data_IF_373179618675
#
_entry.id   IF_373179618675
#
_cell.length_a   1.000
_cell.length_b   1.000
_cell.length_c   1.000
_cell.angle_alpha   90.00
_cell.angle_beta   90.00
_cell.angle_gamma   90.00
#
_symmetry.space_group_name_H-M   'P 1'
#
loop_
_entity.id
_entity.type
_entity.pdbx_description
1 polymer ?
#
# COMPACT_ATOMS: atom_id res chain seq x y z
N UNK A 1 -22.58 -1.63 7.80
CA UNK A 1 -21.26 -0.57 7.67
C UNK A 1 -20.02 -1.27 8.52
N UNK A 2 -19.35 -0.76 8.05
CA UNK A 2 -17.72 -1.55 8.22
C UNK A 2 -17.34 -0.54 9.66
N UNK A 3 -17.04 -1.66 10.52
CA UNK A 3 -16.21 -0.72 11.85
C UNK A 3 -14.65 -0.86 12.14
N UNK A 4 -14.35 -0.16 12.90
CA UNK A 4 -12.72 -0.01 13.26
C UNK A 4 -12.29 -1.70 13.76
N UNK A 5 -13.49 -1.51 14.93
CA UNK A 5 -12.81 -2.78 15.45
C UNK A 5 -12.83 -4.73 14.59
N UNK A 6 -14.51 -4.49 13.93
CA UNK A 6 -14.46 -5.57 13.06
C UNK A 6 -13.01 -5.55 11.79
N UNK A 7 -12.61 -4.47 11.43
CA UNK A 7 -11.72 -4.33 10.23
C UNK A 7 -10.10 -4.60 10.50
N UNK A 8 -10.23 -3.96 12.15
CA UNK A 8 -8.53 -4.71 12.72
C UNK A 8 -7.51 -3.58 11.99
N UNK A 9 -6.49 -3.80 12.07
CA UNK A 9 -5.20 -2.64 11.79
C UNK A 9 -4.74 -3.13 10.21
N UNK A 10 -4.96 -2.02 9.60
CA UNK A 10 -4.08 -2.40 8.48
C UNK A 10 -2.78 -1.58 8.10
N UNK A 11 -1.49 -2.49 7.77
CA UNK A 11 -0.27 -1.41 6.89
C UNK A 11 -0.43 -2.02 5.34
N UNK A 12 0.02 -0.16 4.80
CA UNK A 12 0.01 -0.55 3.79
C UNK A 12 1.45 -0.14 3.19
N UNK A 13 2.12 -1.17 2.19
CA UNK A 13 3.42 -0.78 1.44
C UNK A 13 3.59 -0.64 0.18
N UNK A 14 4.22 -0.65 -0.76
CA UNK A 14 4.07 -0.69 -1.71
C UNK A 14 5.09 0.75 -2.39
N UNK A 15 5.59 0.55 -3.48
CA UNK A 15 6.91 1.86 -4.09
C UNK A 15 6.47 2.81 -3.78
N UNK A 16 7.29 4.10 -4.09
CA UNK A 16 6.76 5.47 -4.08
C UNK A 16 6.06 5.77 -5.33
N UNK A 17 4.72 6.89 -4.75
CA UNK A 17 3.74 7.27 -5.65
C UNK A 17 2.48 6.04 -5.79
N UNK A 18 2.52 4.90 -5.42
CA UNK A 18 2.04 3.71 -5.68
C UNK A 18 0.38 4.47 -4.66
N UNK A 19 0.61 5.35 -4.12
CA UNK A 19 -0.88 5.72 -3.51
C UNK A 19 -0.97 5.82 -1.94
N UNK A 20 0.27 5.12 -1.08
CA UNK A 20 0.30 4.14 0.04
C UNK A 20 -0.34 5.20 1.12
N UNK A 21 -0.33 6.75 1.04
CA UNK A 21 -0.75 7.76 2.21
C UNK A 21 -2.10 8.33 1.68
N UNK A 22 -2.80 8.72 0.84
CA UNK A 22 -4.13 8.68 0.80
C UNK A 22 -4.51 7.50 0.70
N UNK A 23 -4.30 5.90 0.37
CA UNK A 23 -5.22 5.23 0.84
C UNK A 23 -5.61 5.13 2.84
N UNK A 24 -4.15 5.58 3.06
CA UNK A 24 -3.90 5.59 4.76
C UNK A 24 -4.95 6.50 5.28
N UNK A 25 -4.94 7.42 4.82
CA UNK A 25 -5.94 8.59 5.31
C UNK A 25 -7.25 8.36 4.52
N UNK A 26 -7.75 7.83 3.83
CA UNK A 26 -9.11 7.09 3.27
C UNK A 26 -9.77 6.23 4.49
N UNK A 27 -8.55 5.14 5.03
CA UNK A 27 -9.12 4.28 6.31
C UNK A 27 -9.23 4.94 7.22
N UNK A 28 -7.82 5.71 7.38
CA UNK A 28 -7.90 6.86 8.64
C UNK A 28 -9.65 7.36 9.09
N UNK A 29 -10.12 7.94 8.07
CA UNK A 29 -11.20 8.87 7.78
C UNK A 29 -12.85 7.83 8.09
N UNK A 30 -12.65 6.93 7.75
CA UNK A 30 -13.61 6.06 7.94
C UNK A 30 -13.58 4.93 8.96
N UNK A 31 -12.88 5.25 10.25
CA UNK A 31 -12.53 4.90 11.31
C UNK A 31 -11.62 3.24 11.47
N UNK A 32 -10.88 2.99 10.16
CA UNK A 32 -9.94 1.87 10.09
C UNK A 32 -8.82 2.39 10.64
N UNK A 33 -8.03 1.92 11.78
CA UNK A 33 -6.69 2.11 11.95
C UNK A 33 -5.45 1.60 10.95
N UNK A 34 -5.33 2.32 10.23
CA UNK A 34 -3.80 2.22 9.24
C UNK A 34 -2.30 3.08 9.38
N UNK A 35 -1.67 2.57 8.55
CA UNK A 35 -0.33 3.01 8.89
C UNK A 35 0.17 2.43 7.35
N UNK A 36 1.24 3.66 6.85
CA UNK A 36 1.99 2.99 5.98
C UNK A 36 3.56 3.12 6.35
N UNK A 37 3.79 1.83 5.49
CA UNK A 37 5.23 1.12 6.25
C UNK A 37 6.43 1.59 4.49
N UNK A 38 7.52 2.34 5.20
CA UNK A 38 8.38 2.90 4.20
C UNK A 38 9.55 1.83 3.67
N UNK A 39 9.13 0.58 3.56
CA UNK A 39 9.75 -0.70 3.27
C UNK A 39 10.64 -0.68 1.92
N UNK A 40 10.08 0.24 1.13
CA UNK A 40 10.82 0.24 -0.27
C UNK A 40 11.77 1.35 -0.07
N UNK A 41 12.42 1.85 0.93
CA UNK A 41 13.50 2.45 1.11
C UNK A 41 14.41 1.46 2.33
N UNK A 42 13.72 0.65 2.49
CA UNK A 42 14.81 -0.29 3.79
C UNK A 42 15.93 -1.38 2.99
N UNK A 43 16.74 -1.66 3.44
CA UNK A 43 17.66 -2.47 2.82
C UNK A 43 16.86 -4.13 3.94
N UNK A 44 16.24 -4.13 4.59
CA UNK A 44 16.16 -5.38 5.81
C UNK A 44 14.73 -5.21 5.08
N UNK A 45 14.85 -6.55 4.60
CA UNK A 45 13.10 -7.28 4.21
C UNK A 45 12.04 -7.32 5.12
N UNK A 46 11.86 -7.47 6.34
CA UNK A 46 11.04 -7.35 7.39
C UNK A 46 10.48 -6.32 7.65
N UNK A 47 11.13 -5.07 7.41
CA UNK A 47 10.93 -3.55 8.17
C UNK A 47 9.52 -3.64 8.66
N UNK A 48 8.58 -3.69 7.34
CA UNK A 48 7.23 -3.76 7.31
C UNK A 48 6.71 -3.94 8.88
N UNK A 49 6.87 -5.40 9.33
CA UNK A 49 6.32 -5.69 10.38
C UNK A 49 7.24 -5.60 11.85
N UNK A 50 8.34 -5.23 11.84
CA UNK A 50 8.62 -5.03 13.00
C UNK A 50 8.29 -4.35 13.97
N UNK A 51 7.45 -2.71 13.46
CA UNK A 51 6.93 -2.03 14.02
C UNK A 51 5.64 -1.69 13.93
N UNK A 52 4.92 -1.71 15.32
CA UNK A 52 3.49 -1.18 14.91
C UNK A 52 2.49 -2.59 14.16
N UNK A 53 2.88 -3.65 14.52
CA UNK A 53 2.31 -4.79 13.81
C UNK A 53 0.44 -4.69 13.23
N UNK A 54 0.59 -4.82 12.04
CA UNK A 54 -0.89 -5.16 11.55
C UNK A 54 -1.63 -6.32 11.63
N UNK A 55 -3.25 -6.67 11.61
CA UNK A 55 -3.78 -7.43 11.23
C UNK A 55 -3.61 -7.88 9.75
N UNK A 56 -3.66 -6.98 8.88
CA UNK A 56 -3.58 -7.37 7.63
C UNK A 56 -2.55 -6.08 6.82
N UNK A 57 -1.89 -7.02 5.62
CA UNK A 57 -0.80 -6.01 4.93
C UNK A 57 -1.62 -5.92 3.77
N UNK A 58 -1.33 -4.63 2.90
CA UNK A 58 -1.82 -4.49 1.81
C UNK A 58 -0.99 -3.97 0.92
N UNK A 59 -0.25 -4.58 -0.14
CA UNK A 59 0.45 -3.92 -1.03
C UNK A 59 -0.09 -3.91 -2.32
N UNK A 60 0.32 -2.50 -2.94
CA UNK A 60 -0.04 -1.39 -3.36
C UNK A 60 0.96 -1.34 -4.48
N UNK A 61 1.26 -1.86 -6.04
CA UNK A 61 1.70 -1.16 -7.10
C UNK A 61 1.61 -0.68 -7.49
N UNK A 62 2.65 0.05 -9.00
CA UNK A 62 2.41 0.95 -9.80
C UNK A 62 3.73 1.01 -10.84
N UNK A 63 2.82 1.53 -12.02
CA UNK A 63 3.45 1.52 -13.11
C UNK A 63 4.77 3.17 -12.83
N UNK A 64 6.00 3.04 -14.16
CA UNK A 64 7.04 3.96 -14.11
C UNK A 64 6.24 5.21 -14.73
N UNK A 65 4.94 4.99 -15.65
CA UNK A 65 4.22 5.60 -16.19
C UNK A 65 3.51 6.69 -15.10
N UNK A 66 2.68 5.92 -14.29
CA UNK A 66 1.94 6.32 -13.09
C UNK A 66 2.87 7.28 -11.94
N UNK A 67 4.25 7.13 -11.70
CA UNK A 67 4.70 7.64 -10.71
C UNK A 67 5.35 8.97 -11.75
N UNK A 68 5.66 9.20 -13.04
CA UNK A 68 5.92 10.16 -13.53
C UNK A 68 5.17 11.40 -13.75
N UNK A 69 3.49 10.44 -13.77
CA UNK A 69 2.52 11.60 -13.58
C UNK A 69 1.79 11.76 -13.12
N UNK A 70 1.99 11.09 -11.49
CA UNK A 70 1.53 11.68 -9.73
C UNK A 70 2.49 12.78 -9.54
N UNK A 71 4.04 12.27 -9.40
CA UNK A 71 5.34 12.72 -9.39
C UNK A 71 4.88 14.57 -10.06
N UNK A 72 4.79 14.68 -11.35
CA UNK A 72 4.90 15.63 -12.32
C UNK A 72 6.62 15.62 -12.89
N UNK A 73 7.46 14.55 -12.72
CA UNK A 73 8.56 14.34 -12.89
C UNK A 73 8.98 13.49 -13.45
N UNK A 74 9.98 13.63 -14.60
CA UNK A 74 10.64 12.48 -16.07
C UNK A 74 11.81 11.29 -15.07
N UNK A 75 12.10 11.75 -13.87
CA UNK A 75 13.40 11.17 -13.81
C UNK A 75 12.79 9.74 -12.93
N UNK A 76 12.26 9.31 -12.96
CA UNK A 76 11.74 7.65 -12.54
C UNK A 76 11.66 6.40 -13.61
N UNK A 77 12.62 5.66 -13.68
CA UNK A 77 13.31 5.11 -14.53
C UNK A 77 12.69 3.37 -13.88
N UNK A 78 12.49 1.95 -15.08
CA UNK A 78 12.23 0.76 -14.47
C UNK A 78 13.37 0.18 -13.50
N UNK A 79 14.42 0.73 -13.46
CA UNK A 79 15.77 0.75 -12.82
C UNK A 79 14.89 0.75 -11.30
N UNK A 80 14.73 1.80 -11.24
CA UNK A 80 14.69 2.75 -9.48
C UNK A 80 13.15 1.64 -9.06
N UNK A 81 12.57 1.29 -9.91
CA UNK A 81 10.85 0.78 -9.62
C UNK A 81 11.52 -0.43 -9.60
N UNK A 82 12.16 -1.48 -9.78
CA UNK A 82 12.80 -2.51 -9.95
C UNK A 82 13.90 -2.67 -8.58
N UNK A 83 14.57 -1.80 -8.25
CA UNK A 83 14.96 -2.04 -6.73
C UNK A 83 14.16 -1.36 -5.60
N UNK A 84 12.76 -0.88 -6.15
CA UNK A 84 12.21 -0.63 -4.83
C UNK A 84 11.17 -1.94 -4.79
N UNK A 85 11.06 -2.19 -5.93
CA UNK A 85 9.82 -3.67 -5.30
C UNK A 85 11.30 -4.78 -4.83
N UNK A 86 12.31 -4.91 -5.46
CA UNK A 86 13.18 -6.23 -4.75
C UNK A 86 13.49 -5.78 -3.07
N UNK A 87 13.22 -4.33 -2.49
CA UNK A 87 13.14 -4.17 -1.30
C UNK A 87 11.71 -4.71 -0.42
N UNK A 88 10.80 -4.77 -1.63
CA UNK A 88 9.62 -5.35 -1.26
C UNK A 88 8.93 -6.40 -1.32
N UNK A 89 9.90 -7.59 -2.12
CA UNK A 89 9.82 -8.61 -1.96
C UNK A 89 8.63 -9.36 -0.89
N UNK A 90 9.67 -9.47 0.46
CA UNK A 90 9.04 -9.92 1.09
C UNK A 90 7.78 -9.61 1.68
N UNK A 91 7.32 -8.08 1.77
CA UNK A 91 5.87 -7.89 1.74
C UNK A 91 5.28 -8.35 1.00
N UNK A 92 5.70 -8.38 0.03
CA UNK A 92 4.50 -8.48 -1.26
C UNK A 92 4.50 -10.37 -1.24
N UNK A 93 5.10 -11.00 -0.73
CA UNK A 93 4.69 -12.80 -0.28
C UNK A 93 4.16 -12.81 0.94
N UNK A 94 4.09 -11.86 1.83
CA UNK A 94 3.05 -11.75 2.42
C UNK A 94 1.69 -11.03 2.75
N UNK A 95 1.46 -10.45 1.39
CA UNK A 95 0.51 -9.62 1.38
C UNK A 95 -0.69 -10.59 1.58
N UNK A 96 -2.05 -9.74 2.23
CA UNK A 96 -2.90 -10.32 2.17
C UNK A 96 -3.66 -9.47 0.98
N UNK A 97 -3.34 -8.53 0.31
CA UNK A 97 -4.35 -7.81 -0.67
C UNK A 97 -3.44 -7.35 -1.60
N UNK A 98 -3.01 -7.67 -3.06
CA UNK A 98 -2.40 -6.54 -3.60
C UNK A 98 -2.87 -5.92 -5.17
N UNK A 99 -3.00 -4.64 -4.53
CA UNK A 99 -3.49 -4.07 -6.15
C UNK A 99 -2.64 -3.78 -6.85
N UNK A 100 -2.80 -3.36 -7.85
CA UNK A 100 -2.22 -2.38 -8.98
C UNK A 100 -2.70 -1.12 -8.94
N UNK A 101 -1.87 -0.11 -8.71
CA UNK A 101 -3.07 0.70 -8.59
C UNK A 101 -2.70 1.97 -9.51
N UNK A 102 -2.30 1.35 -10.63
CA UNK A 102 -1.75 2.59 -11.91
C UNK A 102 -3.43 2.06 -12.56
N UNK A 103 -3.73 3.28 -13.47
CA UNK A 103 -5.27 3.69 -13.77
C UNK A 103 -6.30 3.43 -13.36
N UNK A 104 -6.16 3.43 -11.77
CA UNK A 104 -6.94 3.57 -10.57
C UNK A 104 -7.35 4.96 -9.86
N UNK A 105 -8.51 5.57 -9.45
CA UNK A 105 -8.83 6.35 -8.78
C UNK A 105 -8.01 5.87 -7.30
N UNK A 106 -8.15 6.95 -6.27
CA UNK A 106 -7.63 6.82 -5.23
C UNK A 106 -9.38 6.23 -4.39
N UNK A 107 -10.49 6.76 -4.88
CA UNK A 107 -11.43 6.24 -4.45
C UNK A 107 -11.42 4.50 -5.08
N UNK A 108 -11.18 4.29 -5.81
CA UNK A 108 -10.97 2.84 -6.52
C UNK A 108 -10.54 1.70 -5.53
N UNK A 109 -9.32 2.52 -5.34
CA UNK A 109 -8.23 1.93 -4.23
C UNK A 109 -9.23 1.65 -3.01
N UNK A 110 -9.77 2.73 -2.25
CA UNK A 110 -10.05 2.44 -1.25
C UNK A 110 -11.33 1.47 -1.03
N UNK A 111 -12.16 1.12 -2.09
CA UNK A 111 -13.36 0.69 -2.17
C UNK A 111 -13.06 -0.32 -2.39
N UNK A 112 -11.63 -1.01 -2.92
CA UNK A 112 -11.19 -2.62 -2.94
C UNK A 112 -10.58 -2.71 -1.45
N UNK A 113 -10.04 -1.96 -0.84
CA UNK A 113 -9.81 -2.45 0.21
C UNK A 113 -10.58 -2.40 1.43
N UNK A 114 -11.55 -2.04 0.91
CA UNK A 114 -13.04 -2.05 2.34
C UNK A 114 -13.84 -2.76 1.65
N UNK A 115 -13.77 -3.29 0.49
CA UNK A 115 -14.37 -5.11 0.32
C UNK A 115 -14.12 -5.89 0.80
N UNK A 116 -12.52 -5.94 0.47
CA UNK A 116 -11.91 -7.22 1.35
C UNK A 116 -11.69 -7.23 2.73
N UNK A 117 -11.85 -5.95 3.93
CA UNK A 117 -11.98 -5.67 4.80
C UNK A 117 -13.15 -6.86 5.38
N UNK A 118 -14.56 -5.94 4.22
CA UNK A 118 -15.88 -6.52 4.65
C UNK A 118 -15.61 -8.18 4.60
N UNK A 119 -14.88 -8.20 3.94
CA UNK A 119 -14.97 -9.55 3.31
C UNK A 119 -14.45 -10.66 4.57
N UNK A 120 -13.46 -10.60 4.78
CA UNK A 120 -13.06 -10.98 6.25
C UNK A 120 -13.71 -11.27 7.49
N UNK A 121 -14.59 -9.76 7.57
CA UNK A 121 -15.04 -10.00 9.03
C UNK A 121 -16.38 -10.84 9.06
#
# INVERSE_FOLDING_TARGET
MLTAAAAGSVKVVGPCKSGKTTLVTGLQTLGIPARAAAQEHSGVPDTWRRFAPARYLVYLDVSVEAMKERSGRNDWTEEILAEQRRRLLHAREHADLTIDTAGLSASDVLDRVVAFLNAQG
#
